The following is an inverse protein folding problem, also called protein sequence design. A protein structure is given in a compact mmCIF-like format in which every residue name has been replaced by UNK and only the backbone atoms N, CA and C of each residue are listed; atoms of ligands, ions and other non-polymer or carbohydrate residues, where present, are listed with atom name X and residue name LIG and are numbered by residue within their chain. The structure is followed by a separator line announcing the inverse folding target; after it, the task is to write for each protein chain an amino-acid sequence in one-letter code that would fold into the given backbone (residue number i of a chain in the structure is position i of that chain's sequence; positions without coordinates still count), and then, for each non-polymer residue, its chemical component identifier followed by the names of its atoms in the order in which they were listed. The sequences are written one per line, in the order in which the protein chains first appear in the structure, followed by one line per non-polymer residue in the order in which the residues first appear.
data_IF_738154828633
#
_entry.id   IF_738154828633
#
_cell.length_a   1.000
_cell.length_b   1.000
_cell.length_c   1.000
_cell.angle_alpha   90.00
_cell.angle_beta   90.00
_cell.angle_gamma   90.00
#
_symmetry.space_group_name_H-M   'P 1'
#
loop_
_entity.id
_entity.type
_entity.pdbx_description
1 polymer ?
#
# COMPACT_ATOMS: atom_id res chain seq x y z
N UNK A 1 8.37 -3.56 18.67
CA UNK A 1 7.66 -4.42 18.09
C UNK A 1 6.22 -4.32 18.86
N UNK A 2 6.09 -3.56 20.18
CA UNK A 2 4.78 -3.47 20.58
C UNK A 2 3.59 -2.46 20.12
N UNK A 3 3.79 -1.52 19.27
CA UNK A 3 2.60 -0.62 18.62
C UNK A 3 3.17 -0.86 17.16
N UNK A 4 2.29 -1.98 16.24
CA UNK A 4 2.50 -2.19 14.79
C UNK A 4 1.02 -2.78 14.90
N UNK A 5 0.43 -2.42 14.13
CA UNK A 5 -0.88 -2.94 13.03
C UNK A 5 -0.27 -3.22 11.91
N UNK A 6 -0.74 -4.14 11.61
CA UNK A 6 -0.76 -4.93 10.24
C UNK A 6 -1.84 -5.17 9.76
N UNK A 7 -2.76 -4.06 8.91
CA UNK A 7 -4.29 -4.29 8.67
C UNK A 7 -4.02 -5.32 6.92
N UNK A 8 -4.73 -6.16 6.97
CA UNK A 8 -4.91 -6.93 5.82
C UNK A 8 -5.89 -7.77 5.28
N UNK A 9 -6.40 -7.47 4.30
CA UNK A 9 -7.59 -7.82 3.72
C UNK A 9 -6.95 -9.07 2.29
N UNK A 10 -7.34 -9.97 2.75
CA UNK A 10 -7.07 -11.05 1.51
C UNK A 10 -8.09 -11.65 1.02
N UNK A 11 -8.29 -11.34 -0.26
CA UNK A 11 -9.56 -11.17 -1.49
C UNK A 11 -9.99 -12.77 -1.61
N UNK A 12 -10.80 -13.49 -0.77
CA UNK A 12 -11.01 -14.84 -1.48
C UNK A 12 -11.75 -14.64 -2.54
N UNK A 13 -11.19 -15.64 -3.56
CA UNK A 13 -11.99 -16.17 -4.81
C UNK A 13 -13.77 -16.67 -4.80
N UNK A 14 -14.30 -15.71 -5.24
CA UNK A 14 -15.85 -15.75 -5.08
C UNK A 14 -16.01 -16.32 -6.85
N UNK A 15 -16.12 -17.50 -6.82
CA UNK A 15 -16.36 -18.95 -7.92
C UNK A 15 -15.86 -18.83 -9.11
N UNK A 16 -14.96 -19.70 -9.71
CA UNK A 16 -14.78 -19.40 -11.41
C UNK A 16 -15.55 -19.43 -12.15
N UNK A 17 -16.71 -18.97 -13.01
CA UNK A 17 -17.14 -19.12 -13.81
C UNK A 17 -15.75 -18.96 -14.87
N UNK A 18 -15.62 -20.68 -16.01
CA UNK A 18 -15.05 -20.64 -16.55
C UNK A 18 -15.06 -20.01 -17.73
N UNK A 19 -14.85 -18.47 -18.61
CA UNK A 19 -14.84 -18.03 -19.42
C UNK A 19 -13.51 -18.08 -19.65
N UNK A 20 -12.68 -18.74 -21.01
CA UNK A 20 -11.51 -18.49 -21.54
C UNK A 20 -10.44 -17.37 -21.38
N UNK A 21 -10.01 -17.22 -20.21
CA UNK A 21 -8.85 -16.02 -20.12
C UNK A 21 -7.90 -16.04 -21.42
N UNK A 22 -8.43 -14.95 -22.56
CA UNK A 22 -8.12 -14.24 -23.12
C UNK A 22 -6.55 -13.69 -22.29
N UNK A 23 -5.11 -14.61 -22.57
CA UNK A 23 -4.31 -13.97 -21.84
C UNK A 23 -4.35 -12.42 -22.31
N UNK A 24 -4.58 -11.38 -21.32
CA UNK A 24 -3.84 -10.24 -20.64
C UNK A 24 -2.66 -10.04 -20.07
N UNK A 25 -1.54 -9.85 -20.80
CA UNK A 25 -0.75 -8.92 -20.45
C UNK A 25 -0.84 -8.13 -19.16
N UNK A 26 -0.35 -8.38 -18.16
CA UNK A 26 -0.37 -7.97 -16.68
C UNK A 26 0.00 -6.36 -17.39
N UNK A 27 -1.15 -5.42 -17.10
CA UNK A 27 -1.06 -4.12 -17.86
C UNK A 27 -0.62 -2.99 -16.80
N UNK A 28 0.55 -3.18 -16.05
CA UNK A 28 1.83 -2.00 -15.03
C UNK A 28 2.63 -3.13 -14.52
N UNK A 29 3.61 -3.19 -14.73
CA UNK A 29 4.32 -3.91 -14.11
C UNK A 29 4.68 -3.15 -12.35
N UNK A 30 5.27 -3.93 -11.85
CA UNK A 30 5.70 -3.55 -10.61
C UNK A 30 6.38 -2.25 -10.53
N UNK A 31 6.37 -1.38 -10.03
CA UNK A 31 7.39 -0.04 -9.38
C UNK A 31 8.55 -0.44 -8.76
N UNK A 32 9.63 -0.12 -9.07
CA UNK A 32 11.22 -0.75 -8.99
C UNK A 32 11.54 -0.24 -7.38
N UNK A 33 10.89 1.21 -7.03
CA UNK A 33 11.00 1.46 -6.02
C UNK A 33 9.40 2.11 -5.10
N UNK A 34 9.36 2.59 -3.80
CA UNK A 34 8.14 2.56 -3.44
C UNK A 34 7.74 4.17 -4.18
N UNK A 35 6.40 4.25 -4.67
CA UNK A 35 5.66 5.32 -5.07
C UNK A 35 5.00 6.33 -3.40
N UNK A 36 5.27 7.52 -3.43
CA UNK A 36 4.56 7.96 -2.61
C UNK A 36 3.26 8.57 -3.49
N UNK A 37 1.88 8.20 -2.23
CA UNK A 37 0.55 7.77 -2.37
C UNK A 37 0.19 9.36 -1.87
N UNK A 38 0.41 9.32 -0.75
CA UNK A 38 -0.29 10.76 -0.35
C UNK A 38 1.01 11.37 0.40
N UNK A 39 1.56 12.69 0.25
CA UNK A 39 2.35 13.57 0.82
C UNK A 39 1.30 14.40 1.52
N UNK A 40 2.34 15.29 2.93
CA UNK A 40 1.66 16.46 3.41
C UNK A 40 1.63 17.36 2.49
N UNK A 41 0.43 18.48 2.43
CA UNK A 41 0.97 19.99 1.95
C UNK A 41 1.50 20.71 2.64
N UNK A 42 2.50 21.26 2.30
CA UNK A 42 3.55 22.43 3.13
C UNK A 42 2.38 23.31 4.05
N UNK A 43 2.42 23.54 5.34
CA UNK A 43 2.32 24.03 6.20
C UNK A 43 1.01 24.22 6.59
N UNK A 44 0.23 22.84 6.28
CA UNK A 44 -1.27 22.20 6.78
C UNK A 44 -1.18 20.83 6.74
N UNK A 45 -2.75 20.52 7.72
CA UNK A 45 -2.73 19.26 8.40
C UNK A 45 -3.03 18.26 6.79
N UNK A 46 -3.10 18.75 5.72
CA UNK A 46 -3.98 17.61 4.76
C UNK A 46 -2.71 16.95 3.92
N UNK A 47 -3.26 15.73 3.26
CA UNK A 47 -2.34 15.08 2.29
C UNK A 47 -3.59 15.50 0.93
N UNK A 48 -1.82 15.30 0.31
CA UNK A 48 -1.89 15.37 -1.33
C UNK A 48 -2.02 14.48 -2.14
N UNK A 49 -3.07 13.99 -2.95
CA UNK A 49 -2.71 12.36 -3.84
C UNK A 49 -1.68 12.75 -4.85
N UNK A 50 -0.74 11.68 -4.94
CA UNK A 50 0.13 11.68 -5.93
C UNK A 50 -0.22 11.34 -7.23
N UNK A 51 0.01 12.35 -8.45
CA UNK A 51 -0.68 11.30 -9.65
C UNK A 51 0.28 10.37 -10.10
N UNK A 52 1.49 9.90 -9.94
CA UNK A 52 1.91 8.95 -10.36
C UNK A 52 1.32 7.50 -9.87
N UNK A 53 1.16 7.79 -8.62
CA UNK A 53 0.72 6.53 -7.58
C UNK A 53 -0.58 6.12 -8.27
N UNK A 54 -1.52 7.20 -8.31
CA UNK A 54 -2.82 7.20 -8.62
C UNK A 54 -3.00 6.26 -10.23
N UNK A 55 -1.82 6.79 -10.97
CA UNK A 55 -2.14 6.30 -12.57
C UNK A 55 -1.35 4.90 -12.07
N UNK A 56 -0.52 4.38 -11.73
CA UNK A 56 0.04 2.90 -11.08
C UNK A 56 -1.61 2.62 -10.87
N UNK A 57 -2.06 2.70 -9.51
CA UNK A 57 -3.30 1.89 -9.05
C UNK A 57 -4.31 2.16 -10.05
N UNK A 58 -4.90 3.01 -11.40
CA UNK A 58 -5.83 3.19 -11.68
C UNK A 58 -5.39 2.15 -13.01
N UNK A 59 -4.18 1.66 -13.26
CA UNK A 59 -3.31 0.95 -14.31
C UNK A 59 -3.78 -0.67 -14.11
N UNK A 60 -4.34 -1.06 -12.51
CA UNK A 60 -3.98 -2.84 -12.16
C UNK A 60 -5.49 -3.11 -12.73
N UNK A 61 -4.88 -4.17 -13.15
CA UNK A 61 -5.95 -5.74 -13.41
C UNK A 61 -5.85 -6.28 -12.63
N UNK A 62 -7.48 -6.71 -12.75
CA UNK A 62 -7.47 -8.00 -11.70
C UNK A 62 -7.96 -8.10 -10.06
N UNK A 63 -7.75 -8.71 -9.29
CA UNK A 63 -7.62 -8.68 -8.13
C UNK A 63 -6.67 -8.07 -7.26
N UNK A 64 -6.92 -7.08 -6.62
CA UNK A 64 -5.34 -6.31 -5.73
C UNK A 64 -6.26 -6.69 -4.21
N UNK A 65 -5.06 -6.67 -3.70
CA UNK A 65 -5.15 -7.40 -1.95
C UNK A 65 -4.37 -5.88 -1.11
N UNK A 66 -4.21 -5.76 -0.39
CA UNK A 66 -3.81 -4.71 0.49
C UNK A 66 -3.41 -4.55 1.84
N UNK A 67 -2.13 -4.34 1.92
CA UNK A 67 -1.41 -4.62 3.27
C UNK A 67 -0.61 -3.45 4.02
N UNK A 68 -1.27 -3.04 4.86
CA UNK A 68 -0.75 -1.78 5.51
C UNK A 68 -0.19 -2.30 6.71
N UNK A 69 1.03 -0.74 6.75
CA UNK A 69 2.03 -1.56 7.99
C UNK A 69 1.49 -0.04 8.73
N UNK A 70 0.82 0.57 10.10
CA UNK A 70 0.49 1.47 10.47
C UNK A 70 1.06 0.99 12.14
N UNK A 71 1.56 2.38 13.37
CA UNK A 71 2.05 2.82 14.28
C UNK A 71 3.09 3.48 14.55
N UNK A 72 3.68 3.46 15.26
CA UNK A 72 4.76 4.54 15.84
C UNK A 72 5.95 4.87 15.14
N UNK A 73 6.63 6.65 15.23
CA UNK A 73 7.36 6.41 14.60
C UNK A 73 8.90 5.25 15.02
N UNK A 74 9.55 5.67 14.20
CA UNK A 74 10.93 4.34 14.66
C UNK A 74 10.04 2.73 14.99
N UNK A 75 8.96 2.22 14.66
CA UNK A 75 8.90 0.94 14.81
C UNK A 75 9.55 0.06 13.98
N UNK A 76 9.58 0.32 12.56
CA UNK A 76 10.37 -0.93 11.89
C UNK A 76 9.74 -1.08 10.79
N UNK A 77 8.81 -0.28 10.18
CA UNK A 77 7.29 -0.63 9.11
C UNK A 77 8.09 -0.61 7.91
N UNK A 78 8.38 0.12 7.43
CA UNK A 78 9.46 -0.13 6.22
C UNK A 78 9.91 -1.33 6.14
N UNK A 79 11.03 -1.74 7.17
CA UNK A 79 12.07 -2.51 7.11
C UNK A 79 10.94 -3.79 7.30
N UNK A 80 9.77 -4.38 8.11
CA UNK A 80 8.96 -5.09 7.75
C UNK A 80 8.31 -5.79 6.90
N UNK A 81 8.13 -4.49 5.87
CA UNK A 81 7.24 -4.82 4.76
C UNK A 81 8.46 -5.05 3.56
N UNK A 82 9.90 -4.84 3.46
CA UNK A 82 10.39 -4.96 2.54
C UNK A 82 11.08 -6.60 3.12
N UNK A 83 10.89 -6.78 4.34
CA UNK A 83 11.46 -8.88 4.63
C UNK A 83 10.24 -9.02 3.93
N UNK A 84 8.73 -8.98 4.48
CA UNK A 84 7.55 -9.70 3.73
C UNK A 84 7.46 -9.79 2.47
N UNK A 85 7.81 -8.75 1.72
CA UNK A 85 7.92 -8.97 -0.06
C UNK A 85 9.41 -9.86 -0.35
N UNK A 86 10.39 -9.82 0.43
CA UNK A 86 11.49 -10.65 0.22
C UNK A 86 12.37 -9.62 -0.75
N UNK A 87 12.42 -8.37 -0.34
CA UNK A 87 12.95 -7.44 -1.86
C UNK A 87 14.53 -7.02 -1.10
N UNK A 88 15.08 -7.05 -2.01
CA UNK A 88 16.81 -6.85 -1.54
C UNK A 88 17.07 -5.48 -0.98
N UNK A 89 18.33 -4.79 -0.62
CA UNK A 89 18.26 -3.41 -0.50
C UNK A 89 18.46 -2.37 -0.96
N UNK A 90 18.47 -2.68 -2.18
CA UNK A 90 18.12 -1.57 -3.82
C UNK A 90 16.49 -1.55 -4.10
N UNK A 91 15.99 -2.43 -3.91
CA UNK A 91 14.26 -2.31 -3.84
C UNK A 91 13.68 -2.31 -2.82
N UNK A 92 12.02 -1.75 -3.30
CA UNK A 92 10.89 -1.40 -2.20
C UNK A 92 10.91 0.09 -1.18
N UNK A 93 10.68 -0.05 -0.02
CA UNK A 93 10.67 1.26 0.64
C UNK A 93 12.38 1.49 1.36
N UNK A 94 12.41 2.66 1.44
CA UNK A 94 13.37 3.17 2.08
C UNK A 94 13.74 3.18 3.43
N UNK A 95 14.91 2.39 3.82
CA UNK A 95 15.29 2.22 5.31
C UNK A 95 16.20 3.37 5.59
N UNK A 96 16.04 4.21 6.66
CA UNK A 96 17.53 5.03 7.00
C UNK A 96 17.88 4.73 8.58
N UNK A 97 19.21 4.95 8.32
CA UNK A 97 19.53 5.10 9.92
C UNK A 97 18.93 6.68 10.70
N UNK A 98 18.64 7.41 10.10
CA UNK A 98 18.52 8.74 10.39
C UNK A 98 17.74 9.14 11.36
N UNK A 99 17.91 10.17 12.11
CA UNK A 99 16.77 10.78 13.10
C UNK A 99 15.52 11.19 12.50
N UNK A 100 15.87 11.50 11.46
CA UNK A 100 14.91 12.41 10.54
C UNK A 100 13.38 11.53 10.08
N UNK A 101 12.27 11.43 10.24
CA UNK A 101 11.42 10.95 9.77
C UNK A 101 11.43 10.54 7.74
N UNK A 102 11.88 8.88 7.89
CA UNK A 102 12.14 8.60 6.29
C UNK A 102 11.10 8.61 5.93
N UNK A 103 9.84 8.23 5.74
CA UNK A 103 8.41 8.16 5.43
C UNK A 103 7.62 9.04 6.04
N UNK A 104 6.89 10.07 5.08
CA UNK A 104 6.28 10.96 4.83
C UNK A 104 5.05 10.95 4.23
N UNK A 105 4.25 11.08 4.75
CA UNK A 105 2.49 10.73 4.46
C UNK A 105 2.41 9.14 4.25
N UNK A 106 1.95 8.59 3.29
CA UNK A 106 1.64 6.97 2.39
C UNK A 106 2.21 6.65 1.44
N UNK A 107 3.55 5.92 1.70
CA UNK A 107 3.92 5.00 0.45
C UNK A 107 3.42 3.88 0.19
N UNK A 108 3.82 3.15 -1.50
CA UNK A 108 2.71 2.27 -1.84
C UNK A 108 4.11 1.28 -2.55
N UNK A 109 3.77 0.26 -2.46
CA UNK A 109 4.61 -0.74 -3.27
C UNK A 109 3.75 -1.65 -3.83
N UNK A 110 4.11 -1.67 -5.02
CA UNK A 110 2.71 -3.01 -5.78
C UNK A 110 3.62 -4.38 -5.73
N UNK A 111 3.61 -5.60 -5.68
CA UNK A 111 4.03 -6.92 -5.59
C UNK A 111 2.84 -7.92 -6.57
N UNK A 112 3.22 -8.59 -7.16
CA UNK A 112 2.26 -9.79 -8.07
C UNK A 112 2.86 -10.93 -7.39
N UNK A 113 1.55 -11.73 -7.08
CA UNK A 113 1.49 -12.39 -5.98
C UNK A 113 0.82 -13.52 -7.10
N UNK A 114 1.26 -14.68 -7.41
CA UNK A 114 0.37 -15.71 -8.23
C UNK A 114 0.08 -16.67 -7.30
N UNK A 115 0.25 -16.67 -6.37
CA UNK A 115 -0.76 -17.83 -5.26
C UNK A 115 -2.04 -17.09 -4.50
N UNK A 116 -2.11 -16.41 -4.75
CA UNK A 116 -3.34 -15.11 -4.45
C UNK A 116 -4.04 -14.57 -5.52
N UNK A 117 -5.63 -14.70 -5.49
CA UNK A 117 -6.82 -14.16 -6.35
C UNK A 117 -7.14 -15.15 -7.67
N UNK A 118 -6.84 -16.52 -7.27
CA UNK A 118 -7.18 -17.20 -8.53
C UNK A 118 -6.61 -17.54 -9.87
N UNK A 119 -7.03 -17.84 -10.99
CA UNK A 119 -6.28 -18.00 -12.52
C UNK A 119 -5.63 -16.87 -13.18
N UNK A 120 -4.37 -16.66 -13.28
CA UNK A 120 -4.01 -14.77 -13.28
C UNK A 120 -3.06 -14.41 -12.05
N UNK A 121 -3.40 -14.88 -11.26
CA UNK A 121 -3.17 -14.00 -9.69
C UNK A 121 -3.34 -12.87 -8.79
N UNK A 122 -2.77 -12.18 -7.95
CA UNK A 122 -3.17 -10.91 -7.57
C UNK A 122 -2.11 -10.13 -7.42
N UNK A 123 -2.53 -8.97 -7.52
CA UNK A 123 -1.55 -7.89 -7.07
C UNK A 123 -1.48 -7.38 -5.61
N UNK A 124 -0.62 -7.25 -5.08
CA UNK A 124 -0.48 -6.67 -3.51
C UNK A 124 0.32 -5.45 -3.31
N UNK A 125 -0.68 -4.56 -2.70
CA UNK A 125 -0.26 -2.98 -2.33
C UNK A 125 -0.21 -3.11 -0.82
N UNK A 126 1.56 -3.25 -1.05
CA UNK A 126 2.02 -3.06 0.40
C UNK A 126 1.80 -1.37 0.56
N UNK A 127 1.16 -0.48 2.03
CA UNK A 127 1.18 0.78 2.22
C UNK A 127 2.17 0.97 3.55
N UNK A 128 3.17 1.67 3.59
CA UNK A 128 4.19 2.75 4.27
C UNK A 128 3.92 3.51 5.12
N UNK A 129 3.18 3.00 5.98
CA UNK A 129 2.94 4.98 6.49
C UNK A 129 3.95 5.56 7.32
N UNK A 130 4.22 7.37 7.17
CA UNK A 130 4.41 7.71 8.39
C UNK A 130 4.45 7.33 9.89
N UNK A 131 4.91 7.22 10.59
CA UNK A 131 4.63 6.90 11.96
C UNK A 131 4.12 8.03 12.70
N UNK A 132 3.31 8.02 13.66
CA UNK A 132 2.53 9.16 14.81
C UNK A 132 3.90 9.10 15.82
N UNK A 133 3.61 10.48 16.54
CA UNK A 133 4.58 11.26 17.09
C UNK A 133 4.03 12.01 18.55
N UNK A 134 2.47 11.96 18.05
CA UNK A 134 1.63 12.17 19.82
C UNK A 134 1.76 12.99 19.91
N UNK A 135 1.67 14.47 19.87
CA UNK A 135 1.28 15.95 20.14
C UNK A 135 0.22 16.81 19.43
N UNK A 136 -0.32 17.36 19.71
CA UNK A 136 -1.11 18.83 19.16
C UNK A 136 -1.41 18.50 17.80
N UNK A 137 -1.43 19.29 16.87
CA UNK A 137 -1.93 19.58 15.02
C UNK A 137 -1.39 17.92 14.86
N UNK A 138 -0.43 17.39 15.00
CA UNK A 138 -0.23 16.22 14.60
C UNK A 138 -1.09 14.96 14.77
N UNK A 139 -1.98 14.92 16.23
CA UNK A 139 -3.21 14.06 16.35
C UNK A 139 -3.99 13.86 14.50
N UNK A 140 -4.86 15.21 14.52
CA UNK A 140 -5.50 15.06 13.16
C UNK A 140 -4.84 14.31 11.86
N UNK A 141 -3.69 14.85 12.02
CA UNK A 141 -2.94 13.91 10.55
C UNK A 141 -2.73 13.05 10.59
N UNK A 142 -2.18 12.30 12.07
CA UNK A 142 -2.14 10.59 12.34
C UNK A 142 -3.55 10.45 12.00
N UNK A 143 -4.17 10.71 13.00
CA UNK A 143 -5.94 9.87 12.27
C UNK A 143 -6.20 10.40 10.89
N UNK A 144 -6.19 10.91 10.24
CA UNK A 144 -5.55 10.66 8.97
C UNK A 144 -5.23 9.69 7.99
N UNK A 145 -3.86 9.48 8.34
CA UNK A 145 -3.39 8.71 8.10
C UNK A 145 -3.56 7.22 8.45
N UNK A 146 -4.20 7.09 9.48
CA UNK A 146 -4.58 6.00 10.42
C UNK A 146 -6.05 5.41 9.43
N UNK A 147 -7.08 6.61 9.37
CA UNK A 147 -8.34 5.82 8.83
C UNK A 147 -8.01 5.70 7.18
N UNK A 148 -6.97 6.74 6.54
CA UNK A 148 -6.83 6.34 5.15
C UNK A 148 -6.39 4.55 4.96
N UNK A 149 -4.98 4.30 5.61
CA UNK A 149 -4.63 2.90 6.02
C UNK A 149 -5.23 1.95 6.09
N UNK A 150 -6.04 2.23 7.09
CA UNK A 150 -7.24 1.08 7.76
C UNK A 150 -8.18 1.15 6.55
N UNK A 151 -9.18 1.96 6.25
CA UNK A 151 -10.23 1.87 5.58
C UNK A 151 -9.33 1.31 3.92
N UNK A 152 -7.86 1.69 3.45
CA UNK A 152 -7.43 1.65 2.07
C UNK A 152 -7.50 -0.61 2.18
N UNK A 153 -7.12 -0.89 3.53
CA UNK A 153 -6.67 -2.27 3.99
C UNK A 153 -8.33 -3.20 3.97
N UNK A 154 -9.26 -2.49 4.16
CA UNK A 154 -10.30 -3.12 3.95
C UNK A 154 -11.37 -3.18 2.67
N UNK A 155 -10.89 -2.41 1.88
CA UNK A 155 -11.42 -1.74 0.86
C UNK A 155 -11.21 -2.92 -0.01
N UNK A 156 -12.87 -3.52 -0.55
CA UNK A 156 -13.17 -4.64 -1.46
C UNK A 156 -12.66 -3.63 -2.68
N UNK A 157 -11.96 -4.31 -3.60
CA UNK A 157 -12.20 -4.16 -5.08
C UNK A 157 -13.28 -4.53 -5.87
N UNK A 158 -14.22 -3.59 -5.68
CA UNK A 158 -15.43 -4.08 -6.03
C UNK A 158 -15.39 -4.16 -8.14
N UNK A 159 -15.36 -5.36 -8.22
CA UNK A 159 -15.42 -5.91 -9.52
C UNK A 159 -16.60 -5.10 -10.24
N UNK A 160 -16.67 -4.25 -10.50
CA UNK A 160 -17.58 -3.05 -11.13
C UNK A 160 -17.52 -3.87 -12.72
N UNK A 161 -18.36 -4.26 -12.97
CA UNK A 161 -19.36 -4.58 -14.65
C UNK A 161 -19.85 -2.80 -14.44
N UNK A 162 -19.02 -1.85 -15.23
CA UNK A 162 -19.59 -0.67 -15.37
C UNK A 162 -19.78 -0.93 -17.34
N UNK A 163 -21.39 -1.62 -17.19
CA UNK A 163 -21.98 -1.85 -18.43
C UNK A 163 -22.20 -0.65 -18.88
#
# INVERSE_FOLDING_TARGET
FSEMLLACLALSPSDPSPTPALRGEPSTAPPRAALPLLLPEAASTKLALQPEALEYVAGLRGPVAVVAAIGQYRSGKSFLLNQLMRLNCSEGFQVGHRRDAQTKGVWLYGQRAEAFGGPGGATVLFLDTEGFEGTGKAAAYDDRIFAFAALSAEARAISGNLG
#
